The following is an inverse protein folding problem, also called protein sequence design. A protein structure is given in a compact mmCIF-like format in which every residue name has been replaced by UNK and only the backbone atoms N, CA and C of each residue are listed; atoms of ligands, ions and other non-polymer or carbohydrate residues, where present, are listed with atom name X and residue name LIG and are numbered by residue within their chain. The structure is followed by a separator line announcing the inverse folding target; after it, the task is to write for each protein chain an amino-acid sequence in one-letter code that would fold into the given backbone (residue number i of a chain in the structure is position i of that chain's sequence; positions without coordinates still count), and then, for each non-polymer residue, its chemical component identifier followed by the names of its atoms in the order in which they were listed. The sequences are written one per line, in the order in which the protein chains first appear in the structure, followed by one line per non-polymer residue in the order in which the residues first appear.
data_IF_966638492821
#
_entry.id   IF_966638492821
#
_cell.length_a   1.000
_cell.length_b   1.000
_cell.length_c   1.000
_cell.angle_alpha   90.00
_cell.angle_beta   90.00
_cell.angle_gamma   90.00
#
_symmetry.space_group_name_H-M   'P 1'
#
loop_
_entity.id
_entity.type
_entity.pdbx_description
1 polymer ?
#
# COMPACT_ATOMS: atom_id res chain seq x y z
N UNK A 1 -6.83 19.87 -17.19
CA UNK A 1 -6.99 19.93 -15.71
C UNK A 1 -7.46 21.01 -14.77
N UNK A 2 -8.08 20.95 -14.21
CA UNK A 2 -8.89 22.47 -13.64
C UNK A 2 -8.13 22.07 -12.24
N UNK A 3 -8.00 23.67 -11.82
CA UNK A 3 -7.44 23.80 -10.43
C UNK A 3 -9.20 23.86 -9.68
N UNK A 4 -8.87 23.12 -8.36
CA UNK A 4 -10.13 23.48 -7.51
C UNK A 4 -9.98 24.30 -6.32
N UNK A 5 -9.07 25.04 -6.94
CA UNK A 5 -8.31 26.71 -5.88
C UNK A 5 -8.83 27.44 -6.21
N UNK A 6 -8.85 27.57 -7.67
CA UNK A 6 -8.83 29.17 -8.47
C UNK A 6 -9.26 28.69 -9.57
N UNK A 7 -10.22 27.65 -9.93
CA UNK A 7 -10.96 27.24 -11.39
C UNK A 7 -9.91 27.94 -12.47
N UNK A 8 -8.94 27.50 -12.24
CA UNK A 8 -7.76 27.89 -13.91
C UNK A 8 -7.41 26.68 -14.60
N UNK A 9 -7.84 26.91 -15.88
CA UNK A 9 -7.51 25.71 -16.79
C UNK A 9 -6.53 25.37 -17.20
N UNK A 10 -6.10 24.03 -17.17
CA UNK A 10 -4.24 23.86 -17.84
C UNK A 10 -4.55 22.50 -18.41
N UNK A 11 -3.46 22.93 -19.05
CA UNK A 11 -3.64 21.56 -20.93
C UNK A 11 -3.21 19.97 -19.74
N UNK A 12 -2.53 20.43 -19.22
CA UNK A 12 -1.80 19.37 -18.78
C UNK A 12 -1.77 19.00 -17.27
N UNK A 13 -1.35 17.50 -16.69
CA UNK A 13 -1.40 17.38 -15.37
C UNK A 13 -0.11 18.15 -14.24
N UNK A 14 1.22 17.84 -15.03
CA UNK A 14 2.64 18.75 -15.03
C UNK A 14 2.21 20.09 -14.63
N UNK A 15 1.52 21.14 -15.43
CA UNK A 15 1.49 22.29 -15.38
C UNK A 15 0.55 22.61 -13.80
N UNK A 16 -0.44 21.89 -14.13
CA UNK A 16 -1.49 22.22 -12.52
C UNK A 16 -0.89 21.73 -11.38
N UNK A 17 -0.14 20.86 -11.03
CA UNK A 17 1.03 20.82 -10.10
C UNK A 17 1.84 21.63 -9.68
N UNK A 18 2.60 22.11 -11.00
CA UNK A 18 3.20 23.36 -10.75
C UNK A 18 2.65 24.60 -10.38
N UNK A 19 1.20 24.84 -11.09
CA UNK A 19 0.81 26.04 -10.53
C UNK A 19 -0.16 25.73 -8.95
N UNK A 20 -0.25 25.22 -8.36
CA UNK A 20 -0.36 24.65 -7.10
C UNK A 20 0.59 24.59 -6.30
N UNK A 21 1.88 24.46 -6.28
CA UNK A 21 3.61 24.02 -5.60
C UNK A 21 3.55 25.88 -5.58
N UNK A 22 3.43 26.24 -6.66
CA UNK A 22 4.18 28.15 -6.70
C UNK A 22 2.73 28.98 -6.40
N UNK A 23 1.29 28.61 -6.56
CA UNK A 23 0.19 29.42 -6.51
C UNK A 23 -0.68 29.70 -4.80
N UNK A 24 -0.75 27.97 -5.14
CA UNK A 24 -1.06 27.60 -3.83
C UNK A 24 -0.22 26.88 -3.07
N UNK A 25 0.71 26.86 -2.58
CA UNK A 25 1.47 26.01 -1.66
C UNK A 25 1.31 25.56 -0.72
N UNK A 26 0.44 24.38 -0.95
CA UNK A 26 -0.31 23.28 0.33
C UNK A 26 1.41 22.65 0.48
N UNK A 27 1.61 22.78 1.51
CA UNK A 27 2.56 21.74 2.57
C UNK A 27 2.23 20.32 1.98
N UNK A 28 3.07 19.71 1.60
CA UNK A 28 3.21 18.74 0.85
C UNK A 28 2.61 17.24 1.64
N UNK A 29 1.79 17.55 2.95
CA UNK A 29 2.25 16.37 3.70
C UNK A 29 0.87 15.78 3.60
N UNK A 30 -0.42 15.47 2.61
CA UNK A 30 -1.03 15.25 1.91
C UNK A 30 -1.05 14.74 0.74
N UNK A 31 -0.53 14.00 0.66
CA UNK A 31 -0.88 12.48 -0.66
C UNK A 31 -2.06 11.85 -0.07
N UNK A 32 -3.48 12.14 -0.32
CA UNK A 32 -4.75 10.99 -0.27
C UNK A 32 -3.78 9.67 -0.94
N UNK A 33 -3.18 8.90 -0.40
CA UNK A 33 -2.97 7.75 -1.10
C UNK A 33 -4.26 7.07 -0.77
N UNK A 34 -4.79 7.07 -1.96
CA UNK A 34 -6.10 6.33 -2.46
C UNK A 34 -5.69 4.87 -2.74
N UNK A 35 -4.98 4.24 -2.49
CA UNK A 35 -4.04 2.99 -2.23
C UNK A 35 -4.03 2.18 -1.08
N UNK A 36 -4.76 2.54 -0.35
CA UNK A 36 -6.07 1.54 0.61
C UNK A 36 -6.31 0.13 -0.07
N UNK A 37 -5.59 -0.28 -0.92
CA UNK A 37 -6.48 -1.62 -1.03
C UNK A 37 -5.57 -2.95 -1.51
N UNK A 38 -4.35 -3.22 -0.18
CA UNK A 38 -3.79 -4.43 0.18
C UNK A 38 -4.10 -4.76 1.54
N UNK A 39 -4.97 -5.68 2.07
CA UNK A 39 -4.76 -6.67 2.73
C UNK A 39 -4.65 -7.75 2.45
N UNK A 40 -3.88 -8.12 1.66
CA UNK A 40 -3.42 -9.49 1.15
C UNK A 40 -1.92 -9.49 1.94
N UNK A 41 -1.91 -10.68 3.00
CA UNK A 41 -0.13 -11.59 2.88
C UNK A 41 -0.48 -11.80 4.44
N UNK A 42 -1.00 -12.76 5.28
CA UNK A 42 -0.52 -13.66 6.73
C UNK A 42 -0.43 -14.91 5.89
N UNK A 43 0.43 -15.20 5.27
CA UNK A 43 1.55 -16.47 4.76
C UNK A 43 1.05 -17.01 5.81
N UNK A 44 0.53 -18.57 5.37
CA UNK A 44 0.62 -19.98 5.23
C UNK A 44 1.88 -20.09 6.53
N UNK A 45 1.72 -20.37 7.59
CA UNK A 45 2.78 -21.68 8.64
C UNK A 45 2.14 -22.79 8.61
N UNK A 46 2.56 -23.69 7.86
CA UNK A 46 2.93 -25.22 7.81
C UNK A 46 3.93 -25.41 8.75
N UNK A 47 3.31 -25.43 10.07
CA UNK A 47 4.29 -26.06 11.01
C UNK A 47 4.17 -27.31 10.63
N UNK A 48 4.84 -28.19 10.01
CA UNK A 48 4.85 -29.77 9.83
C UNK A 48 4.84 -30.57 11.54
N UNK A 49 3.70 -30.12 12.26
CA UNK A 49 3.54 -30.94 13.25
C UNK A 49 3.43 -32.97 12.58
N UNK A 50 4.92 -33.81 12.39
CA UNK A 50 5.24 -34.80 12.31
C UNK A 50 4.63 -35.39 13.42
N UNK A 51 3.32 -35.94 13.92
CA UNK A 51 2.66 -36.58 14.61
C UNK A 51 3.42 -38.20 14.40
N UNK A 52 4.83 -38.76 15.08
CA UNK A 52 5.17 -39.78 14.88
C UNK A 52 4.14 -40.70 15.78
N UNK A 53 3.76 -41.84 14.92
CA UNK A 53 3.33 -42.83 15.33
C UNK A 53 4.26 -44.02 15.84
N UNK A 54 4.25 -44.27 16.67
CA UNK A 54 4.38 -45.72 18.21
C UNK A 54 5.44 -46.25 17.77
N UNK A 55 5.94 -47.16 19.30
CA UNK A 55 7.11 -47.45 19.73
C UNK A 55 7.37 -49.15 18.78
N UNK A 56 8.20 -48.98 18.02
CA UNK A 56 8.59 -50.28 17.63
C UNK A 56 10.03 -51.14 18.17
N UNK A 57 9.73 -51.90 18.94
CA UNK A 57 11.02 -53.02 19.33
C UNK A 57 11.98 -52.87 19.97
N UNK A 58 12.73 -53.11 21.21
CA UNK A 58 12.74 -54.67 21.63
C UNK A 58 14.09 -55.06 22.39
N UNK A 59 13.77 -56.11 23.29
CA UNK A 59 14.95 -56.90 23.66
C UNK A 59 15.70 -56.44 25.15
N UNK A 60 15.21 -57.41 26.08
CA UNK A 60 16.66 -58.72 26.37
C UNK A 60 15.47 -59.87 26.53
#
# INVERSE_FOLDING_TARGET
MKCDLCDKEFNNSEELKRHKEQVHPMDERETPDMDVENPEVKREQSVSEVEMPQPVERTR
#
